data_IF_188555617544
#
_entry.id   IF_188555617544
#
_cell.length_a   1.000
_cell.length_b   1.000
_cell.length_c   1.000
_cell.angle_alpha   90.00
_cell.angle_beta   90.00
_cell.angle_gamma   90.00
#
_symmetry.space_group_name_H-M   'P 1'
#
loop_
_entity.id
_entity.type
_entity.pdbx_description
1 polymer ?
#
# COMPACT_ATOMS: atom_id res chain seq x y z
N UNK A 1 -8.47 12.81 7.41
CA UNK A 1 -7.88 11.72 5.99
C UNK A 1 -8.60 12.53 5.15
N UNK A 2 -8.01 12.10 3.68
CA UNK A 2 -8.30 12.58 2.40
C UNK A 2 -8.49 11.04 1.62
N UNK A 3 -9.54 11.04 0.90
CA UNK A 3 -9.43 9.69 -0.34
C UNK A 3 -10.17 9.85 -1.57
N UNK A 4 -10.44 9.21 -2.67
CA UNK A 4 -10.54 9.58 -3.61
C UNK A 4 -11.90 8.03 -3.45
N UNK A 5 -13.29 8.39 -4.19
CA UNK A 5 -14.06 7.34 -4.09
C UNK A 5 -14.78 7.27 -5.68
N UNK A 6 -15.60 6.30 -6.14
CA UNK A 6 -16.14 6.03 -7.16
C UNK A 6 -15.53 6.06 -8.44
N UNK A 7 -16.25 5.17 -9.27
CA UNK A 7 -15.68 4.68 -10.93
C UNK A 7 -16.34 6.10 -12.16
N UNK A 8 -15.52 6.22 -13.11
CA UNK A 8 -15.80 6.86 -14.11
C UNK A 8 -15.97 8.16 -14.12
N UNK A 9 -17.62 8.70 -14.44
CA UNK A 9 -17.64 9.81 -13.98
C UNK A 9 -18.62 10.20 -12.70
N UNK A 10 -18.53 9.40 -11.56
CA UNK A 10 -19.15 9.64 -9.91
C UNK A 10 -18.52 9.60 -9.45
N UNK A 11 -16.92 9.90 -10.16
CA UNK A 11 -15.80 10.21 -8.83
C UNK A 11 -16.39 11.38 -7.94
N UNK A 12 -15.58 11.31 -6.51
CA UNK A 12 -15.18 12.34 -5.47
C UNK A 12 -14.31 12.11 -4.66
N UNK A 13 -14.00 13.01 -4.30
CA UNK A 13 -12.73 13.26 -3.32
C UNK A 13 -13.76 13.54 -1.88
N UNK A 14 -13.84 12.67 -1.06
CA UNK A 14 -13.88 13.07 0.21
C UNK A 14 -13.08 13.27 1.49
N UNK A 15 -13.21 14.15 2.05
CA UNK A 15 -12.28 14.96 2.99
C UNK A 15 -13.37 14.99 4.34
N UNK A 16 -12.32 14.72 5.24
CA UNK A 16 -13.04 14.70 6.79
C UNK A 16 -12.68 15.70 7.38
N UNK A 17 -13.93 16.17 8.09
CA UNK A 17 -13.43 17.56 8.89
C UNK A 17 -12.38 17.56 9.96
N UNK A 18 -11.96 16.85 10.50
CA UNK A 18 -10.95 16.98 10.95
C UNK A 18 -9.66 17.04 10.26
N UNK A 19 -9.72 16.97 8.92
CA UNK A 19 -8.33 17.26 7.80
C UNK A 19 -8.87 19.00 7.42
N UNK A 20 -10.20 19.10 7.18
CA UNK A 20 -10.17 20.35 7.19
C UNK A 20 -10.14 21.74 8.22
N UNK A 21 -9.87 20.76 9.68
CA UNK A 21 -9.99 21.82 10.95
C UNK A 21 -8.72 21.78 11.00
N UNK A 22 -7.81 21.11 10.72
CA UNK A 22 -6.20 21.24 10.80
C UNK A 22 -5.46 21.70 10.19
N UNK A 23 -5.56 21.85 8.81
CA UNK A 23 -4.66 22.44 7.65
C UNK A 23 -5.10 23.73 7.20
N UNK A 24 -4.37 24.82 7.22
CA UNK A 24 -4.48 26.22 6.14
C UNK A 24 -5.00 25.67 4.70
N UNK A 25 -5.17 26.45 4.21
CA UNK A 25 -5.87 26.37 2.78
C UNK A 25 -5.08 25.79 1.64
N UNK A 26 -3.71 26.27 1.42
CA UNK A 26 -2.75 25.94 1.21
C UNK A 26 -2.24 24.20 1.23
N UNK A 27 -2.12 24.08 2.83
CA UNK A 27 -1.76 22.37 3.07
C UNK A 27 -3.06 21.60 2.90
N UNK A 28 -4.01 22.16 3.01
CA UNK A 28 -5.15 21.09 2.12
C UNK A 28 -5.23 21.21 0.62
N UNK A 29 -4.90 22.21 -0.26
CA UNK A 29 -4.55 22.22 -1.76
C UNK A 29 -3.81 21.29 -1.60
N UNK A 30 -2.66 21.23 -1.48
CA UNK A 30 -1.20 20.48 -1.35
C UNK A 30 -1.44 19.04 -0.74
N UNK A 31 -2.60 18.64 0.21
CA UNK A 31 -3.06 17.13 -0.07
C UNK A 31 -3.75 16.99 -0.81
N UNK A 32 -4.91 17.66 -1.29
CA UNK A 32 -5.77 17.17 -2.34
C UNK A 32 -4.73 16.98 -3.67
N UNK A 33 -3.97 17.75 -3.80
CA UNK A 33 -2.84 17.59 -4.96
C UNK A 33 -2.00 16.47 -4.99
N UNK A 34 -1.96 16.07 -3.67
CA UNK A 34 -1.63 14.65 -3.56
C UNK A 34 -1.99 13.43 -4.45
N UNK A 35 -3.67 13.53 -3.32
CA UNK A 35 -4.61 12.73 -4.10
C UNK A 35 -4.80 12.85 -5.30
N UNK A 36 -5.38 13.77 -5.87
CA UNK A 36 -4.87 14.06 -7.76
C UNK A 36 -3.69 13.26 -8.15
N UNK A 37 -2.69 13.00 -7.16
CA UNK A 37 -1.17 12.64 -8.03
C UNK A 37 -2.09 10.91 -8.17
N UNK A 38 -1.91 10.45 -7.05
CA UNK A 38 -2.34 9.23 -7.18
C UNK A 38 -3.37 8.33 -7.86
N UNK A 39 -4.31 9.34 -8.46
CA UNK A 39 -5.25 9.16 -9.82
C UNK A 39 -4.60 9.05 -11.13
N UNK A 40 -4.43 10.85 -11.27
CA UNK A 40 -3.42 10.90 -12.90
C UNK A 40 -2.36 9.86 -13.09
N UNK A 41 -1.38 9.90 -12.24
CA UNK A 41 -0.51 8.76 -11.92
C UNK A 41 -0.91 7.18 -12.03
N UNK A 42 -2.43 6.39 -11.59
CA UNK A 42 -3.03 5.63 -11.98
C UNK A 42 -2.36 4.36 -11.16
N UNK A 43 -1.89 4.67 -9.62
CA UNK A 43 -1.55 4.07 -8.48
C UNK A 43 -2.58 2.78 -8.34
N UNK A 44 -3.99 3.38 -8.19
CA UNK A 44 -4.44 2.23 -7.37
C UNK A 44 -5.33 1.02 -8.87
N UNK A 45 -5.47 1.87 -9.70
CA UNK A 45 -5.18 0.77 -11.31
C UNK A 45 -3.72 -0.37 -11.04
N UNK A 46 -2.75 0.06 -10.98
CA UNK A 46 -1.30 -0.61 -11.08
C UNK A 46 -1.76 -1.71 -9.33
N UNK A 47 -1.92 -1.17 -8.51
CA UNK A 47 -1.67 -2.59 -7.42
C UNK A 47 -3.07 -3.20 -7.14
N UNK A 48 -4.26 -2.93 -8.05
CA UNK A 48 -5.22 -3.82 -7.95
C UNK A 48 -4.78 -4.81 -9.39
N UNK A 49 -4.17 -4.60 -10.32
CA UNK A 49 -3.35 -5.08 -11.36
C UNK A 49 -2.64 -6.53 -10.94
N UNK A 50 -1.38 -5.85 -9.76
CA UNK A 50 -0.61 -6.38 -9.23
C UNK A 50 -1.05 -7.22 -8.30
N UNK A 51 -1.73 -6.96 -7.15
CA UNK A 51 -3.01 -7.75 -6.74
C UNK A 51 -3.59 -8.77 -7.42
N UNK A 52 -3.71 -8.66 -8.25
CA UNK A 52 -4.65 -10.09 -9.14
C UNK A 52 -3.72 -10.97 -9.72
N UNK A 53 -2.55 -10.46 -10.40
CA UNK A 53 -1.41 -11.33 -10.58
C UNK A 53 -1.13 -12.05 -9.61
N UNK A 54 -0.93 -11.68 -8.32
CA UNK A 54 -0.25 -12.45 -7.09
C UNK A 54 -1.56 -13.07 -6.60
N UNK A 55 -2.71 -13.12 -6.84
CA UNK A 55 -4.19 -14.04 -6.96
C UNK A 55 -3.87 -15.44 -7.36
N UNK A 56 -3.80 -14.78 -8.44
CA UNK A 56 -3.60 -15.96 -10.11
C UNK A 56 -2.55 -16.74 -9.54
N UNK A 57 -1.41 -16.56 -9.24
CA UNK A 57 -0.17 -17.00 -9.02
C UNK A 57 -0.42 -17.71 -7.68
N UNK A 58 -0.85 -17.09 -6.81
CA UNK A 58 -1.32 -18.40 -5.59
C UNK A 58 -2.05 -19.29 -6.15
N UNK A 59 -3.29 -18.95 -6.74
CA UNK A 59 -4.26 -19.87 -7.03
C UNK A 59 -3.81 -21.38 -8.13
N UNK A 60 -2.51 -20.49 -8.76
CA UNK A 60 -1.75 -21.43 -9.63
C UNK A 60 -1.25 -22.68 -8.68
N UNK A 61 -0.42 -21.91 -7.61
CA UNK A 61 0.75 -22.29 -7.63
C UNK A 61 -0.07 -23.71 -6.06
N UNK A 62 -1.23 -23.43 -5.42
CA UNK A 62 -2.48 -23.85 -5.29
C UNK A 62 -3.13 -25.60 -5.49
N UNK A 63 -3.47 -25.02 -7.16
CA UNK A 63 -3.37 -26.33 -7.79
C UNK A 63 -2.18 -27.19 -7.95
N UNK A 64 -1.01 -26.69 -7.93
CA UNK A 64 0.42 -27.51 -8.43
C UNK A 64 0.22 -28.20 -7.14
N UNK A 65 0.29 -27.46 -5.59
CA UNK A 65 0.67 -28.26 -4.42
C UNK A 65 -0.36 -29.50 -4.39
N UNK A 66 -1.93 -28.80 -4.89
CA UNK A 66 -3.12 -29.99 -4.60
C UNK A 66 -3.04 -31.25 -4.89
N UNK A 67 -1.85 -30.94 -6.05
CA UNK A 67 -2.02 -32.15 -7.04
C UNK A 67 -0.69 -33.33 -6.40
N UNK A 68 -0.24 -32.98 -4.93
CA UNK A 68 1.35 -33.62 -4.45
C UNK A 68 0.36 -34.26 -3.35
N UNK A 69 0.54 -35.82 -3.47
CA UNK A 69 -0.29 -36.34 -2.23
C UNK A 69 0.91 -36.30 -1.29
N UNK A 70 1.77 -36.18 -1.42
CA UNK A 70 3.30 -35.97 -0.23
C UNK A 70 2.76 -34.92 0.10
N UNK A 71 2.35 -33.54 -0.33
CA UNK A 71 1.98 -32.80 0.77
C UNK A 71 1.43 -32.79 2.02
N UNK A 72 -0.11 -33.29 1.68
CA UNK A 72 -0.93 -33.73 2.28
C UNK A 72 -0.63 -34.54 3.52
N UNK A 73 0.26 -35.76 3.44
CA UNK A 73 0.60 -36.50 3.90
C UNK A 73 1.88 -36.03 5.22
N UNK A 74 3.06 -35.26 4.51
CA UNK A 74 3.34 -34.66 5.30
C UNK A 74 2.75 -33.64 6.59
N UNK A 75 1.65 -33.68 6.43
CA UNK A 75 0.96 -32.91 7.60
C UNK A 75 -0.19 -33.96 7.83
N UNK A 76 0.14 -35.05 7.83
CA UNK A 76 -0.79 -36.47 8.69
C UNK A 76 -1.97 -36.46 8.36
N UNK A 77 -1.96 -35.73 6.79
CA UNK A 77 -3.56 -36.50 6.12
C UNK A 77 -3.18 -38.13 5.52
N UNK A 78 -4.04 -38.23 5.01
CA UNK A 78 -4.45 -39.70 4.86
C UNK A 78 -4.11 -39.17 2.64
N UNK A 79 -3.25 -39.69 2.08
CA UNK A 79 -3.49 -39.78 0.38
C UNK A 79 -4.57 -39.91 -0.01
N UNK A 80 -5.54 -40.58 0.61
CA UNK A 80 -6.59 -41.13 -0.60
C UNK A 80 -8.02 -40.51 -0.03
N UNK A 81 -8.72 -40.04 -0.91
CA UNK A 81 -9.88 -39.44 -0.70
C UNK A 81 -10.02 -38.05 -0.05
N UNK A 82 -9.00 -37.61 0.03
CA UNK A 82 -9.00 -36.11 1.16
C UNK A 82 -9.77 -34.95 0.35
N UNK A 83 -9.92 -34.84 -0.76
CA UNK A 83 -10.42 -34.08 -2.08
C UNK A 83 -9.48 -32.91 -1.84
N UNK A 84 -10.20 -32.06 -2.32
CA UNK A 84 -9.96 -30.34 -2.37
C UNK A 84 -9.56 -29.48 -0.90
N UNK A 85 -10.41 -29.87 -0.18
CA UNK A 85 -10.27 -29.52 1.47
C UNK A 85 -9.11 -29.01 1.88
N UNK A 86 -8.22 -30.41 2.09
CA UNK A 86 -7.52 -30.04 3.35
C UNK A 86 -6.02 -29.64 2.61
N UNK A 87 -5.90 -30.07 1.41
CA UNK A 87 -4.68 -28.97 0.44
C UNK A 87 -5.30 -27.22 0.89
N UNK A 88 -6.64 -26.85 0.33
CA UNK A 88 -6.92 -25.78 0.39
C UNK A 88 -6.16 -24.98 1.70
N UNK A 89 -6.75 -25.43 2.95
CA UNK A 89 -6.84 -24.98 4.08
C UNK A 89 -4.98 -24.89 4.76
N UNK A 90 -4.32 -26.23 4.12
CA UNK A 90 -2.87 -25.74 4.57
C UNK A 90 -2.53 -24.69 3.54
N UNK A 91 -2.77 -24.69 2.13
CA UNK A 91 -2.11 -23.40 1.92
C UNK A 91 -2.47 -22.34 2.46
N UNK A 92 -3.54 -21.97 2.54
CA UNK A 92 -4.10 -20.38 3.03
C UNK A 92 -2.99 -20.58 4.78
N UNK A 93 -2.88 -21.72 5.38
CA UNK A 93 -2.10 -21.52 6.85
C UNK A 93 -0.60 -21.22 6.44
N UNK A 94 -0.33 -21.29 5.07
CA UNK A 94 0.92 -21.43 4.92
C UNK A 94 1.22 -20.45 4.21
N UNK A 95 0.25 -19.75 3.65
CA UNK A 95 0.46 -18.59 2.76
C UNK A 95 1.22 -17.06 3.67
N UNK A 96 0.95 -17.11 4.48
CA UNK A 96 1.65 -16.28 5.61
C UNK A 96 2.72 -16.01 5.18
N UNK A 97 3.69 -17.12 5.91
CA UNK A 97 4.95 -17.25 5.26
C UNK A 97 5.57 -16.51 3.91
N UNK A 98 4.71 -17.34 3.02
CA UNK A 98 5.36 -16.78 1.75
C UNK A 98 4.79 -15.37 1.38
N UNK A 99 3.96 -14.70 1.66
CA UNK A 99 3.18 -13.45 1.49
C UNK A 99 4.37 -12.61 2.62
N UNK A 100 4.86 -12.64 4.06
CA UNK A 100 5.59 -12.21 4.74
C UNK A 100 7.70 -11.49 3.83
N UNK A 101 7.69 -12.67 2.69
CA UNK A 101 8.16 -12.02 1.85
C UNK A 101 8.45 -10.90 1.15
N UNK A 102 7.55 -10.71 0.85
CA UNK A 102 6.78 -10.56 -0.88
C UNK A 102 6.25 -8.64 -0.40
N UNK A 103 6.38 -9.11 1.41
CA UNK A 103 5.52 -7.37 2.06
C UNK A 103 6.69 -6.79 0.96
N UNK A 104 8.36 -6.63 1.33
CA UNK A 104 8.96 -5.43 0.86
C UNK A 104 9.19 -4.87 -0.19
N UNK A 105 8.75 -6.19 -1.01
CA UNK A 105 8.13 -5.40 -2.78
C UNK A 105 7.16 -4.73 -2.91
N UNK A 106 6.01 -5.05 -2.04
CA UNK A 106 4.92 -4.50 -2.25
C UNK A 106 5.03 -2.71 -1.22
N UNK A 107 5.81 -2.93 -0.46
CA UNK A 107 5.95 -1.58 0.71
C UNK A 107 6.75 -0.91 -0.56
N UNK A 108 7.89 -1.30 -1.23
CA UNK A 108 8.51 -0.54 -1.91
C UNK A 108 8.03 0.48 -2.96
N UNK A 109 6.99 -0.44 -3.63
CA UNK A 109 5.87 -0.12 -4.64
C UNK A 109 4.91 0.70 -4.07
N UNK A 110 4.57 0.85 -3.03
CA UNK A 110 3.52 1.85 -2.19
C UNK A 110 4.36 3.22 -2.18
N UNK A 111 5.24 3.05 -1.13
CA UNK A 111 6.15 4.10 -1.22
C UNK A 111 6.79 4.81 -2.62
N UNK A 112 6.94 4.02 -3.25
CA UNK A 112 7.09 4.71 -4.50
C UNK A 112 6.46 5.38 -5.50
N UNK A 113 4.93 4.97 -4.82
CA UNK A 113 3.77 5.57 -5.75
C UNK A 113 3.98 7.19 -4.39
N UNK A 114 3.97 6.88 -3.65
CA UNK A 114 3.80 8.22 -2.43
C UNK A 114 4.91 9.24 -2.74
N UNK A 115 6.07 8.77 -2.98
CA UNK A 115 7.02 10.13 -3.33
C UNK A 115 6.38 10.34 -4.86
N UNK A 116 5.90 9.89 -5.74
CA UNK A 116 5.42 10.39 -7.08
C UNK A 116 4.53 11.15 -7.06
N UNK A 117 3.45 10.91 -5.83
CA UNK A 117 1.92 11.96 -5.51
C UNK A 117 2.76 12.95 -4.54
N UNK A 118 3.55 13.47 -3.97
CA UNK A 118 4.24 14.36 -3.14
C UNK A 118 4.60 14.85 -4.69
N UNK A 119 5.70 14.53 -5.44
CA UNK A 119 6.46 15.21 -6.48
C UNK A 119 5.21 15.59 -7.52
N UNK A 120 4.01 15.45 -7.28
CA UNK A 120 2.68 15.72 -8.52
C UNK A 120 2.15 16.68 -7.48
N UNK A 121 1.79 17.11 -6.49
CA UNK A 121 1.14 18.31 -5.43
C UNK A 121 2.60 18.75 -5.57
N UNK A 122 3.76 19.04 -5.30
CA UNK A 122 4.44 20.14 -5.30
C UNK A 122 4.90 20.58 -6.56
N UNK A 123 4.91 20.10 -7.85
CA UNK A 123 4.60 20.41 -9.35
C UNK A 123 3.38 21.44 -9.78
N UNK A 124 2.49 20.88 -9.02
CA UNK A 124 1.09 21.56 -9.37
C UNK A 124 1.03 23.00 -8.85
N UNK A 125 1.23 22.69 -7.30
CA UNK A 125 1.34 23.99 -6.20
C UNK A 125 2.14 24.92 -6.80
N UNK A 126 3.28 24.55 -7.41
CA UNK A 126 4.64 25.13 -7.35
C UNK A 126 5.82 25.39 -6.25
N UNK A 127 5.26 24.85 -5.63
CA UNK A 127 6.47 24.48 -3.93
C UNK A 127 6.16 23.53 -3.58
N UNK A 128 6.95 23.33 -2.62
CA UNK A 128 7.15 22.29 -1.98
C UNK A 128 6.55 22.08 -0.55
N UNK A 129 6.52 23.56 0.16
CA UNK A 129 6.76 23.80 1.19
C UNK A 129 5.00 23.74 2.25
N UNK A 130 3.49 23.87 0.96
CA UNK A 130 2.81 23.17 1.77
C UNK A 130 2.63 21.70 2.00
N UNK A 131 3.11 20.90 1.14
CA UNK A 131 2.64 20.17 1.40
C UNK A 131 4.47 19.31 2.84
N UNK A 132 4.57 19.70 2.66
CA UNK A 132 6.02 19.78 3.60
C UNK A 132 5.67 19.82 5.34
N UNK A 133 4.16 21.22 5.38
CA UNK A 133 4.08 21.33 6.73
C UNK A 133 2.51 21.25 6.38
N UNK A 134 1.86 20.41 5.27
CA UNK A 134 1.39 19.88 5.81
C UNK A 134 1.00 18.50 6.32
N UNK A 135 2.40 17.74 5.91
CA UNK A 135 2.59 16.56 6.62
C UNK A 135 3.31 16.53 8.04
N UNK A 136 4.18 17.46 8.37
CA UNK A 136 4.17 17.93 9.71
C UNK A 136 2.81 18.01 10.32
N UNK A 137 2.02 18.30 10.58
CA UNK A 137 1.07 19.03 11.17
C UNK A 137 -0.13 17.23 11.26
N UNK A 138 -0.34 16.88 10.16
CA UNK A 138 -0.58 15.06 9.62
C UNK A 138 0.13 14.30 11.10
N UNK A 139 1.80 14.41 10.90
CA UNK A 139 2.05 13.54 11.74
C UNK A 139 2.37 13.73 13.17
N UNK A 140 1.94 14.92 13.81
CA UNK A 140 1.65 15.43 15.15
C UNK A 140 0.89 15.25 15.73
N UNK A 141 -0.24 14.79 14.83
CA UNK A 141 -1.36 14.22 15.93
C UNK A 141 -1.50 11.99 15.31
N UNK A 142 -1.01 11.80 14.44
CA UNK A 142 -0.50 10.83 14.35
C UNK A 142 0.29 9.74 14.75
N UNK A 143 1.30 10.60 15.62
CA UNK A 143 2.56 10.14 16.72
C UNK A 143 3.40 8.91 16.17
N UNK A 144 3.73 8.91 14.93
CA UNK A 144 4.19 8.23 14.16
C UNK A 144 5.83 8.17 14.58
N UNK A 145 6.35 7.00 14.19
CA UNK A 145 8.12 6.54 14.54
C UNK A 145 8.08 7.42 13.33
N UNK A 146 9.19 9.02 13.94
CA UNK A 146 9.82 9.73 12.79
C UNK A 146 10.82 9.47 12.44
N UNK A 147 11.79 8.31 12.89
CA UNK A 147 13.18 7.82 12.64
C UNK A 147 13.39 6.26 12.85
N UNK A 148 12.09 5.50 12.24
CA UNK A 148 12.62 4.00 11.75
C UNK A 148 13.66 3.87 11.34
N UNK A 149 14.43 2.95 11.99
CA UNK A 149 15.40 2.06 11.14
C UNK A 149 15.34 2.18 9.55
N UNK A 150 16.24 2.17 8.70
CA UNK A 150 15.77 2.20 6.90
C UNK A 150 15.58 1.03 6.69
N UNK A 151 16.54 -0.05 7.43
CA UNK A 151 15.71 -1.82 6.79
C UNK A 151 14.21 -2.16 7.44
N UNK A 152 14.04 -1.72 8.30
CA UNK A 152 12.51 -2.01 9.29
C UNK A 152 11.29 -0.97 8.50
N UNK A 153 11.51 0.24 8.35
CA UNK A 153 10.57 1.10 7.09
C UNK A 153 10.60 0.40 6.01
N UNK A 154 11.67 -0.34 5.36
CA UNK A 154 11.84 -0.85 3.78
C UNK A 154 10.93 -1.91 3.95
N UNK A 155 11.30 -2.86 4.95
CA UNK A 155 10.43 -3.92 5.03
C UNK A 155 8.68 -4.04 5.40
N UNK A 156 8.38 -3.57 6.34
CA UNK A 156 7.27 -3.18 6.82
C UNK A 156 6.66 -1.66 6.42
N UNK A 157 7.04 -0.86 6.15
CA UNK A 157 6.32 0.51 6.13
C UNK A 157 5.25 0.67 4.53
N UNK A 158 4.43 0.63 4.16
CA UNK A 158 3.95 0.82 2.83
C UNK A 158 3.77 2.58 2.34
N UNK A 159 3.86 3.63 3.14
CA UNK A 159 4.29 5.01 3.53
C UNK A 159 5.65 4.90 4.00
N UNK A 160 6.26 5.92 3.06
CA UNK A 160 7.91 6.60 4.06
C UNK A 160 7.24 7.28 5.07
N UNK A 161 8.42 7.29 5.98
CA UNK A 161 7.94 8.53 6.99
C UNK A 161 8.34 10.12 6.74
N UNK A 162 7.55 10.51 7.56
CA UNK A 162 7.83 12.10 7.57
C UNK A 162 9.09 12.54 6.74
N UNK A 163 10.45 12.23 7.27
CA UNK A 163 11.62 12.76 7.55
C UNK A 163 11.83 12.38 6.10
N UNK A 164 11.52 11.20 5.43
CA UNK A 164 12.00 10.90 3.81
C UNK A 164 11.07 11.18 3.02
N UNK A 165 10.19 11.44 2.90
CA UNK A 165 9.11 12.82 2.28
C UNK A 165 9.58 13.77 2.27
N UNK A 166 9.84 15.04 3.33
CA UNK A 166 10.21 15.91 3.66
C UNK A 166 11.95 16.18 2.67
N UNK A 167 12.85 15.22 3.03
CA UNK A 167 13.81 14.66 2.14
C UNK A 167 13.39 14.48 1.22
N UNK A 168 12.53 14.10 0.68
CA UNK A 168 12.55 14.00 -1.21
C UNK A 168 12.06 15.46 -2.09
N UNK A 169 11.09 15.72 -1.14
CA UNK A 169 10.30 17.10 -1.66
C UNK A 169 12.05 18.19 -1.40
N UNK A 170 12.58 18.10 -1.05
CA UNK A 170 14.49 18.95 -1.09
C UNK A 170 14.74 18.78 -2.11
N UNK A 171 15.19 17.91 -2.42
CA UNK A 171 15.41 17.43 -3.82
C UNK A 171 14.90 18.28 -5.30
#
# INVERSE_FOLDING_TARGET
NAFFTGLGKGRKIALFDTLINQLEEEELEAVLAHEIGHYKLKHVPKMIIWSFCLTLAGLYLLDLIAKQAGFVEAFGFSSEGYGFGPPFILFILLSSNITFWLTPLSSYWSRKFEYQADKFAATVIGSNLPMVTALRKLNEKNLSNLTPHPLYSGFHYDHPSLIERESALQK
#
